data_IF_008033629603
#
_entry.id   IF_008033629603
#
_cell.length_a   1.000
_cell.length_b   1.000
_cell.length_c   1.000
_cell.angle_alpha   90.00
_cell.angle_beta   90.00
_cell.angle_gamma   90.00
#
_symmetry.space_group_name_H-M   'P 1'
#
loop_
_entity.id
_entity.type
_entity.pdbx_description
1 polymer ?
#
# COMPACT_ATOMS: atom_id res chain seq x y z
N UNK A 1 -6.14 -35.38 -36.71
CA UNK A 1 -6.53 -33.93 -36.54
C UNK A 1 -6.00 -33.78 -34.98
N UNK A 2 -4.96 -32.59 -34.63
CA UNK A 2 -4.92 -32.98 -33.41
C UNK A 2 -5.71 -31.01 -32.86
N UNK A 3 -6.49 -31.22 -31.60
CA UNK A 3 -6.82 -30.48 -31.24
C UNK A 3 -5.86 -29.34 -29.85
N UNK A 4 -5.92 -28.36 -30.12
CA UNK A 4 -5.34 -27.58 -29.03
C UNK A 4 -5.62 -27.68 -27.82
N UNK A 5 -4.61 -27.25 -27.25
CA UNK A 5 -5.01 -28.04 -25.45
C UNK A 5 -4.99 -26.14 -25.09
N UNK A 6 -6.18 -26.10 -24.36
CA UNK A 6 -6.37 -24.79 -23.44
C UNK A 6 -5.76 -24.44 -22.35
N UNK A 7 -4.67 -24.06 -22.57
CA UNK A 7 -3.49 -23.53 -21.19
C UNK A 7 -4.38 -23.01 -20.48
N UNK A 8 -4.73 -21.86 -20.35
CA UNK A 8 -6.29 -20.81 -19.60
C UNK A 8 -7.29 -21.59 -18.73
N UNK A 9 -7.38 -23.10 -19.15
CA UNK A 9 -7.99 -23.91 -18.33
C UNK A 9 -7.07 -23.94 -16.80
N UNK A 10 -5.72 -23.98 -17.18
CA UNK A 10 -4.92 -24.33 -15.88
C UNK A 10 -4.48 -23.40 -15.27
N UNK A 11 -5.08 -23.39 -13.99
CA UNK A 11 -4.67 -22.16 -12.74
C UNK A 11 -3.44 -21.65 -12.78
N UNK A 12 -2.75 -20.36 -12.71
CA UNK A 12 -1.63 -20.00 -12.73
C UNK A 12 -0.42 -19.86 -13.86
N UNK A 13 -1.01 -20.52 -14.91
CA UNK A 13 -0.84 -20.24 -16.47
C UNK A 13 0.17 -18.68 -17.09
N UNK A 14 -1.18 -17.57 -16.49
CA UNK A 14 -1.25 -16.33 -16.66
C UNK A 14 -0.66 -16.22 -15.33
N UNK A 15 -0.08 -14.55 -14.80
CA UNK A 15 0.03 -14.27 -13.89
C UNK A 15 -1.53 -12.91 -13.71
N UNK A 16 -2.00 -12.76 -14.88
CA UNK A 16 -3.40 -11.70 -15.24
C UNK A 16 -4.11 -13.02 -15.80
N UNK A 17 -4.60 -11.90 -17.14
CA UNK A 17 -5.92 -12.36 -17.82
C UNK A 17 -4.92 -13.35 -19.04
N UNK A 18 -5.47 -14.55 -19.37
CA UNK A 18 -4.85 -15.66 -19.95
C UNK A 18 -5.92 -15.80 -20.94
N UNK A 19 -5.27 -15.16 -22.54
CA UNK A 19 -5.77 -15.72 -24.00
C UNK A 19 -5.51 -16.67 -24.37
N UNK A 20 -6.49 -17.96 -24.60
CA UNK A 20 -5.80 -18.97 -25.23
C UNK A 20 -6.00 -18.51 -26.84
N UNK A 21 -4.60 -19.21 -27.37
CA UNK A 21 -4.04 -19.41 -29.00
C UNK A 21 -3.76 -20.48 -29.66
N UNK A 22 -3.89 -20.90 -30.88
CA UNK A 22 -3.78 -21.84 -31.46
C UNK A 22 -2.09 -22.04 -31.06
N UNK A 23 -1.75 -23.15 -30.37
CA UNK A 23 -0.56 -23.46 -29.70
C UNK A 23 0.09 -22.62 -28.60
N UNK A 24 -0.75 -22.05 -27.86
CA UNK A 24 -0.18 -21.81 -26.94
C UNK A 24 -0.91 -20.54 -25.94
N UNK A 25 -0.75 -19.75 -24.91
CA UNK A 25 -1.13 -19.00 -24.51
C UNK A 25 -0.79 -17.40 -24.00
N UNK A 26 -1.04 -16.50 -24.46
CA UNK A 26 -1.12 -15.28 -24.62
C UNK A 26 -1.30 -14.37 -22.95
N UNK A 27 -1.09 -13.33 -22.52
CA UNK A 27 -1.39 -12.70 -21.43
C UNK A 27 -1.96 -11.18 -21.77
N UNK A 28 -2.81 -10.74 -21.27
CA UNK A 28 -3.26 -9.27 -21.28
C UNK A 28 -2.69 -8.22 -20.42
N UNK A 29 -0.92 -7.95 -20.79
CA UNK A 29 -0.22 -7.14 -20.38
C UNK A 29 1.13 -7.03 -21.14
N UNK A 30 1.88 -5.75 -21.08
CA UNK A 30 3.29 -5.66 -21.63
C UNK A 30 4.24 -6.85 -20.89
N UNK A 31 3.65 -7.63 -20.60
CA UNK A 31 5.00 -8.27 -20.01
C UNK A 31 4.93 -10.19 -20.34
N UNK A 32 5.99 -11.19 -20.21
CA UNK A 32 6.22 -12.39 -20.57
C UNK A 32 5.00 -13.15 -20.04
N UNK A 33 4.38 -14.10 -20.59
CA UNK A 33 3.70 -15.35 -20.69
C UNK A 33 4.49 -15.64 -19.25
N UNK A 34 2.97 -15.63 -17.59
CA UNK A 34 3.26 -15.89 -15.90
C UNK A 34 4.63 -15.17 -15.50
N UNK A 35 4.49 -13.82 -16.25
CA UNK A 35 4.44 -12.72 -14.79
C UNK A 35 4.12 -11.64 -15.62
N UNK A 36 4.13 -10.80 -14.38
CA UNK A 36 3.16 -9.15 -14.45
C UNK A 36 4.10 -8.41 -13.82
N UNK A 37 4.85 -7.29 -14.15
CA UNK A 37 5.22 -6.41 -12.96
C UNK A 37 4.55 -4.83 -13.52
N UNK A 38 3.99 -4.27 -12.45
CA UNK A 38 3.25 -3.34 -12.36
C UNK A 38 4.44 -2.05 -13.48
N UNK A 39 3.61 -1.27 -13.85
CA UNK A 39 4.27 -0.24 -14.60
C UNK A 39 4.62 1.25 -13.87
N UNK A 40 6.20 1.72 -13.52
CA UNK A 40 6.54 2.54 -12.69
C UNK A 40 7.63 2.20 -12.04
N UNK A 41 8.28 2.98 -10.83
CA UNK A 41 9.39 2.57 -10.07
C UNK A 41 8.92 1.01 -9.40
N UNK A 42 10.59 0.70 -8.64
CA UNK A 42 10.74 -0.44 -8.49
C UNK A 42 9.36 -0.36 -6.95
N UNK A 43 8.33 -1.70 -6.32
CA UNK A 43 7.84 -1.31 -5.03
C UNK A 43 9.24 -1.14 -3.82
N UNK A 44 8.02 -0.61 -2.70
CA UNK A 44 8.85 -0.10 -1.43
C UNK A 44 8.09 -1.00 -0.77
N UNK A 45 8.06 -1.52 0.62
CA UNK A 45 7.78 -1.86 1.61
C UNK A 45 7.41 -1.00 2.66
N UNK A 46 6.62 -0.19 3.26
CA UNK A 46 6.48 0.36 4.72
C UNK A 46 5.95 -0.05 5.50
N UNK A 47 6.70 -0.45 6.68
CA UNK A 47 6.12 -0.43 7.85
C UNK A 47 6.38 0.65 8.80
N UNK A 48 5.55 0.21 9.45
CA UNK A 48 5.28 0.75 11.30
C UNK A 48 6.38 -0.29 11.59
N UNK A 49 6.94 0.73 12.97
CA UNK A 49 7.85 -0.31 13.97
C UNK A 49 7.53 0.77 15.21
N UNK A 50 6.58 1.39 15.90
CA UNK A 50 6.23 2.13 17.02
C UNK A 50 7.30 3.39 17.15
N UNK A 51 8.06 3.29 17.77
CA UNK A 51 9.14 4.53 17.20
C UNK A 51 9.42 5.09 16.36
N UNK A 52 9.43 4.21 14.76
CA UNK A 52 9.48 4.65 13.61
C UNK A 52 8.73 4.56 12.51
N UNK A 53 8.40 4.80 11.33
CA UNK A 53 7.78 4.81 10.32
C UNK A 53 9.26 4.48 9.13
N UNK A 54 9.87 3.27 8.20
CA UNK A 54 10.54 2.82 7.81
C UNK A 54 10.23 2.32 6.04
N UNK A 55 11.23 2.45 5.47
CA UNK A 55 11.15 2.04 4.24
C UNK A 55 11.94 0.53 3.70
N UNK A 56 11.68 -0.71 3.20
CA UNK A 56 12.32 -1.33 2.76
C UNK A 56 12.21 -1.39 1.47
N UNK A 57 13.58 -1.60 0.89
CA UNK A 57 13.45 -1.89 -0.80
C UNK A 57 13.52 -3.31 -1.20
N UNK A 58 13.02 -3.69 -2.18
CA UNK A 58 12.74 -4.96 -2.16
C UNK A 58 13.26 -5.52 -3.40
N UNK A 59 14.40 -4.38 -3.75
CA UNK A 59 15.47 -5.30 -5.12
C UNK A 59 16.64 -5.01 -4.36
N UNK A 60 16.85 -3.36 -3.68
CA UNK A 60 18.34 -3.45 -3.17
C UNK A 60 18.40 -3.86 -1.48
N UNK A 61 17.45 -4.74 -1.15
CA UNK A 61 17.28 -5.13 0.11
C UNK A 61 17.74 -3.87 1.16
N UNK A 62 17.79 -2.89 1.18
CA UNK A 62 18.03 -1.44 1.74
C UNK A 62 16.86 -1.29 2.80
N UNK A 63 17.44 -1.36 3.83
CA UNK A 63 16.34 -0.64 5.11
C UNK A 63 16.68 0.42 5.47
N UNK A 64 15.75 1.84 5.55
CA UNK A 64 15.99 2.82 5.51
C UNK A 64 15.07 3.44 6.42
N UNK A 65 15.01 4.08 7.54
CA UNK A 65 14.24 5.00 8.56
C UNK A 65 13.70 6.47 7.32
N UNK A 66 12.11 6.32 7.49
CA UNK A 66 11.82 7.41 6.76
C UNK A 66 11.19 8.27 7.76
N UNK A 67 11.06 7.88 8.88
CA UNK A 67 10.27 9.02 9.81
C UNK A 67 10.67 8.16 11.04
N UNK A 68 11.48 9.41 11.84
CA UNK A 68 12.17 8.59 13.14
C UNK A 68 12.12 9.17 14.56
N UNK A 69 11.70 8.86 15.99
CA UNK A 69 11.22 9.44 16.73
C UNK A 69 9.68 9.95 17.03
N UNK A 70 8.89 8.85 16.24
CA UNK A 70 7.75 8.75 16.81
C UNK A 70 7.04 7.98 18.60
N UNK A 71 6.68 8.71 19.06
CA UNK A 71 5.83 8.20 20.05
C UNK A 71 5.03 6.38 20.28
N UNK A 72 4.05 6.12 18.94
CA UNK A 72 3.57 4.82 18.77
C UNK A 72 3.11 5.22 17.47
N UNK A 73 3.76 4.76 16.75
CA UNK A 73 3.39 4.32 15.14
C UNK A 73 2.45 3.08 15.20
N UNK A 74 0.98 3.24 15.03
CA UNK A 74 0.21 2.04 15.17
C UNK A 74 -0.15 1.25 13.96
N UNK A 75 -0.76 2.14 13.18
CA UNK A 75 -0.81 2.17 11.85
C UNK A 75 -0.61 3.07 10.87
N UNK A 76 -0.85 2.97 9.04
CA UNK A 76 0.08 3.93 8.46
C UNK A 76 -0.83 3.94 7.40
N UNK A 77 -1.38 4.53 6.56
CA UNK A 77 -1.22 4.51 5.06
C UNK A 77 -1.11 6.00 4.26
N UNK A 78 -0.84 5.48 3.08
CA UNK A 78 -0.35 6.79 2.15
C UNK A 78 -1.19 6.94 1.01
N UNK A 79 -0.87 8.36 0.56
CA UNK A 79 -1.19 8.86 -0.66
C UNK A 79 -0.20 8.86 -1.42
N UNK A 80 -0.14 7.87 -2.67
CA UNK A 80 0.47 8.22 -3.60
C UNK A 80 0.88 9.21 -4.72
N UNK A 81 -0.41 9.96 -5.32
CA UNK A 81 0.17 11.50 -5.92
C UNK A 81 0.88 12.26 -4.69
N UNK A 82 0.90 12.22 -3.33
CA UNK A 82 1.46 13.19 -3.11
C UNK A 82 2.74 12.38 -2.56
N UNK A 83 4.08 12.93 -2.90
CA UNK A 83 5.44 11.47 -2.69
C UNK A 83 5.65 12.25 -0.84
N UNK A 84 4.99 12.94 -0.18
CA UNK A 84 5.26 13.47 1.36
C UNK A 84 4.01 13.09 2.17
N UNK A 85 3.12 12.42 1.78
CA UNK A 85 2.15 12.14 2.97
C UNK A 85 1.77 10.29 3.29
N UNK A 86 2.83 10.32 4.49
CA UNK A 86 2.72 8.94 5.01
C UNK A 86 1.24 10.16 6.16
N UNK A 87 0.53 9.08 6.43
CA UNK A 87 -0.78 9.25 7.27
C UNK A 87 -0.28 8.46 8.31
N UNK A 88 0.32 8.52 9.68
CA UNK A 88 0.39 7.98 11.05
C UNK A 88 -0.35 7.95 11.95
N UNK A 89 -0.90 7.38 12.44
CA UNK A 89 -0.90 6.75 13.82
C UNK A 89 -0.11 7.19 14.53
N UNK A 90 -0.10 8.72 15.46
CA UNK A 90 0.52 8.76 16.71
C UNK A 90 -0.72 8.71 17.69
N UNK A 91 -0.78 8.95 18.89
CA UNK A 91 -1.78 9.04 20.48
C UNK A 91 -2.70 10.00 19.59
N UNK A 92 -2.46 10.78 18.31
CA UNK A 92 -3.47 11.79 17.31
C UNK A 92 -2.75 11.31 16.09
N UNK A 93 -3.99 11.53 15.40
CA UNK A 93 -3.89 11.34 14.11
C UNK A 93 -3.12 11.98 13.35
N UNK A 94 -1.62 11.97 12.55
CA UNK A 94 -0.58 12.84 12.30
C UNK A 94 -0.66 12.46 10.33
N UNK A 95 -0.29 13.90 9.91
CA UNK A 95 -0.04 13.80 8.61
C UNK A 95 1.81 13.78 8.91
N UNK A 96 2.93 12.98 7.80
CA UNK A 96 4.16 12.85 8.39
C UNK A 96 4.63 13.19 6.81
N UNK A 97 5.10 14.18 6.18
CA UNK A 97 6.05 14.52 5.19
C UNK A 97 7.73 14.04 5.91
N UNK A 98 8.24 13.47 4.52
CA UNK A 98 9.79 13.48 4.54
C UNK A 98 10.48 14.19 4.89
N UNK A 99 11.47 14.42 6.01
CA UNK A 99 11.92 16.07 6.37
C UNK A 99 10.90 17.09 6.81
N UNK A 100 9.53 16.82 6.63
CA UNK A 100 8.79 18.15 7.31
C UNK A 100 8.18 17.99 8.42
N UNK A 101 7.49 18.88 8.74
CA UNK A 101 6.81 18.98 10.35
C UNK A 101 5.89 17.80 10.49
N UNK A 102 5.70 16.90 11.39
CA UNK A 102 4.39 16.41 12.07
C UNK A 102 3.22 17.22 12.03
N UNK A 103 2.21 17.49 11.47
CA UNK A 103 0.74 18.16 11.12
C UNK A 103 -0.26 17.46 12.08
N UNK A 104 -0.72 17.90 13.24
CA UNK A 104 -1.79 17.05 13.76
C UNK A 104 -3.16 16.96 12.89
N UNK A 105 -3.67 15.74 13.02
CA UNK A 105 -5.27 16.09 11.93
C UNK A 105 -6.08 15.99 12.58
N UNK A 106 -6.03 15.15 13.19
CA UNK A 106 -7.29 15.01 14.69
C UNK A 106 -6.72 14.49 16.12
N UNK A 107 -7.07 15.54 17.54
CA UNK A 107 -6.67 15.23 18.67
C UNK A 107 -7.80 15.17 19.58
N UNK A 108 -9.36 15.10 19.20
CA UNK A 108 -9.91 15.49 20.13
C UNK A 108 -10.93 14.23 19.69
N UNK A 109 -11.65 13.72 20.79
CA UNK A 109 -12.19 12.34 20.74
C UNK A 109 -11.71 11.28 19.77
N UNK A 110 -11.08 11.17 20.31
CA UNK A 110 -10.02 9.70 19.95
C UNK A 110 -9.44 9.06 21.20
N UNK A 111 -9.13 7.61 21.18
CA UNK A 111 -8.59 7.00 22.39
C UNK A 111 -7.63 6.07 21.87
N UNK A 112 -8.14 5.07 21.01
CA UNK A 112 -7.19 4.09 20.67
C UNK A 112 -6.88 3.98 19.55
N UNK A 113 -7.17 4.92 18.47
CA UNK A 113 -7.04 4.83 16.85
C UNK A 113 -5.78 3.75 16.54
N UNK A 114 -6.49 2.66 16.05
CA UNK A 114 -5.64 1.65 15.53
C UNK A 114 -5.94 1.47 13.92
N UNK A 115 -6.69 1.58 12.66
CA UNK A 115 -6.50 1.63 11.52
C UNK A 115 -6.84 3.03 10.98
N UNK A 116 -6.13 3.14 9.67
CA UNK A 116 -6.12 4.17 8.50
C UNK A 116 -7.13 3.87 7.35
N UNK A 117 -7.16 4.47 6.61
CA UNK A 117 -7.42 3.69 5.03
C UNK A 117 -7.57 5.70 4.19
N UNK A 118 -7.00 5.43 2.95
CA UNK A 118 -7.00 6.86 2.78
C UNK A 118 -7.43 6.81 1.06
N UNK A 119 -8.75 7.44 0.85
CA UNK A 119 -9.26 7.56 -0.66
C UNK A 119 -8.27 8.73 -1.22
N UNK A 120 -7.91 8.39 -2.09
CA UNK A 120 -6.88 9.35 -2.90
C UNK A 120 -7.46 9.62 -3.95
N UNK A 121 -8.27 9.33 -4.48
CA UNK A 121 -9.59 9.43 -5.46
C UNK A 121 -10.15 11.16 -4.92
N UNK A 122 -10.46 11.04 -3.70
CA UNK A 122 -11.60 11.71 -3.47
C UNK A 122 -10.85 12.83 -2.14
N UNK A 123 -9.76 12.21 -2.32
CA UNK A 123 -8.73 13.45 -0.79
C UNK A 123 -9.62 13.19 0.28
N UNK A 124 -9.97 11.84 0.78
CA UNK A 124 -10.32 11.50 2.10
C UNK A 124 -9.70 10.64 2.93
N UNK A 125 -9.47 10.94 4.47
CA UNK A 125 -8.72 10.02 5.56
C UNK A 125 -10.30 9.71 5.91
N UNK A 126 -10.13 8.54 6.39
CA UNK A 126 -10.99 7.51 7.57
C UNK A 126 -9.97 6.78 8.59
N UNK A 127 -10.22 7.32 9.39
CA UNK A 127 -10.02 6.41 10.79
C UNK A 127 -10.72 5.23 11.89
N UNK A 128 -10.34 4.24 12.01
CA UNK A 128 -11.29 3.71 13.22
C UNK A 128 -10.17 3.63 14.40
N UNK A 129 -11.41 3.50 15.84
CA UNK A 129 -10.49 3.73 16.72
C UNK A 129 -11.83 2.82 17.67
N UNK A 130 -10.59 1.70 18.38
CA UNK A 130 -11.01 0.42 18.99
C UNK A 130 -11.59 0.95 21.04
N UNK A 131 -10.95 2.19 21.04
CA UNK A 131 -11.54 2.92 22.16
C UNK A 131 -12.83 3.09 22.35
N UNK A 132 -13.27 3.82 21.49
CA UNK A 132 -14.45 4.65 21.31
C UNK A 132 -15.76 3.88 20.60
N UNK A 133 -15.07 2.94 19.99
CA UNK A 133 -16.06 2.04 19.12
C UNK A 133 -16.60 2.70 18.04
N UNK A 134 -15.62 3.33 17.27
CA UNK A 134 -16.12 4.38 16.02
C UNK A 134 -15.66 4.66 14.80
N UNK A 135 -15.82 5.19 13.73
CA UNK A 135 -14.78 5.14 12.34
C UNK A 135 -15.60 6.65 12.29
N UNK A 136 -14.28 7.51 11.88
CA UNK A 136 -14.25 8.89 11.79
C UNK A 136 -13.75 9.22 10.20
N UNK A 137 -14.38 9.99 10.06
CA UNK A 137 -14.17 10.12 8.34
C UNK A 137 -13.14 12.00 8.62
N UNK A 138 -11.98 12.32 8.03
CA UNK A 138 -11.58 13.55 7.53
C UNK A 138 -11.68 14.33 6.22
#
# INVERSE_FOLDING_TARGET
>A
MFIDIDECATVGTCAQKCINTPGGASSDGPNAVGKCRARGSDPLLLLSNRAAIRRFDLISNKYEPLIAKLESAVAMDFLHNCPKAVKGIVKDIRQCAEGGDNITLVDKDVSTPDGLAVDWVHQLLFWTDTGLDQVGPI
#
